data_IF_987250929956
#
_entry.id   IF_987250929956
#
_cell.length_a   1.000
_cell.length_b   1.000
_cell.length_c   1.000
_cell.angle_alpha   90.00
_cell.angle_beta   90.00
_cell.angle_gamma   90.00
#
_symmetry.space_group_name_H-M   'P 1'
#
loop_
_entity.id
_entity.type
_entity.pdbx_description
1 polymer ?
#
# COMPACT_ATOMS: atom_id res chain seq x y z
N UNK A 1 -39.07 43.12 -53.40
CA UNK A 1 -37.83 44.61 -53.50
C UNK A 1 -38.01 45.12 -52.21
N UNK A 2 -37.07 44.32 -51.05
CA UNK A 2 -36.36 45.61 -50.28
C UNK A 2 -36.63 46.52 -49.59
N UNK A 3 -35.80 46.67 -47.79
CA UNK A 3 -34.97 45.88 -47.51
C UNK A 3 -35.01 46.08 -45.72
N UNK A 4 -34.59 45.97 -45.30
CA UNK A 4 -33.81 45.87 -43.50
C UNK A 4 -34.70 46.98 -42.95
N UNK A 5 -34.43 46.68 -41.50
CA UNK A 5 -33.37 45.53 -40.54
C UNK A 5 -33.36 46.30 -39.02
N UNK A 6 -33.02 45.66 -38.22
CA UNK A 6 -32.30 46.04 -36.93
C UNK A 6 -32.02 45.58 -35.59
N UNK A 7 -31.69 44.64 -35.19
CA UNK A 7 -31.47 43.82 -34.38
C UNK A 7 -32.15 44.27 -32.49
N UNK A 8 -32.49 43.33 -31.61
CA UNK A 8 -31.77 42.88 -30.55
C UNK A 8 -31.73 41.48 -29.96
N UNK A 9 -30.65 41.05 -29.67
CA UNK A 9 -29.56 40.14 -29.02
C UNK A 9 -30.90 39.74 -27.90
N UNK A 10 -31.27 38.23 -28.33
CA UNK A 10 -31.54 37.12 -26.47
C UNK A 10 -30.78 36.23 -26.34
N UNK A 11 -30.33 36.70 -25.22
CA UNK A 11 -29.60 35.09 -24.46
C UNK A 11 -30.36 34.67 -23.89
N UNK A 12 -30.38 33.10 -23.88
CA UNK A 12 -31.19 32.67 -23.34
C UNK A 12 -30.93 31.80 -21.19
N UNK A 13 -31.90 31.82 -20.49
CA UNK A 13 -31.40 32.39 -19.28
C UNK A 13 -29.90 30.92 -18.50
N UNK A 14 -29.86 31.27 -17.65
CA UNK A 14 -29.19 30.80 -16.57
C UNK A 14 -30.23 29.93 -15.47
N UNK A 15 -30.40 28.67 -15.37
CA UNK A 15 -30.72 28.03 -14.62
C UNK A 15 -30.31 26.62 -14.09
N UNK A 16 -30.52 26.45 -12.79
CA UNK A 16 -30.41 24.87 -12.98
C UNK A 16 -28.84 24.39 -11.57
N UNK A 17 -28.35 25.66 -10.39
CA UNK A 17 -28.15 24.96 -9.33
C UNK A 17 -28.97 23.32 -9.10
N UNK A 18 -27.96 22.50 -9.29
CA UNK A 18 -28.75 21.10 -8.75
C UNK A 18 -28.08 21.17 -7.15
N UNK A 19 -28.66 20.91 -6.06
CA UNK A 19 -29.19 20.70 -4.91
C UNK A 19 -28.68 19.35 -4.64
N UNK A 20 -27.52 19.08 -3.65
CA UNK A 20 -27.68 17.84 -3.18
C UNK A 20 -28.94 17.33 -2.55
N UNK A 21 -29.51 16.00 -2.88
CA UNK A 21 -30.60 15.37 -2.75
C UNK A 21 -30.03 15.51 -0.99
N UNK A 22 -30.48 16.06 0.36
CA UNK A 22 -30.65 15.48 1.18
C UNK A 22 -32.33 14.36 1.45
N UNK A 23 -32.18 13.55 2.72
CA UNK A 23 -32.77 12.73 2.46
C UNK A 23 -33.04 11.64 1.79
N UNK A 24 -31.83 10.77 2.15
CA UNK A 24 -32.44 8.98 2.13
C UNK A 24 -33.29 8.56 3.52
N UNK A 25 -34.46 7.81 2.45
CA UNK A 25 -35.46 7.37 3.55
C UNK A 25 -35.13 5.95 3.96
N UNK A 26 -34.33 5.60 4.84
CA UNK A 26 -34.36 4.56 6.18
C UNK A 26 -35.02 3.38 5.68
N UNK A 27 -35.56 3.32 5.15
CA UNK A 27 -36.54 2.10 5.47
C UNK A 27 -35.89 0.99 6.27
N UNK A 28 -37.17 0.84 8.15
CA UNK A 28 -36.24 0.30 8.95
C UNK A 28 -36.97 -1.44 8.56
N UNK A 29 -36.14 -2.12 8.03
CA UNK A 29 -35.43 -3.76 7.86
C UNK A 29 -35.67 -4.30 9.62
N UNK A 30 -36.55 -5.10 9.79
CA UNK A 30 -36.80 -5.82 11.09
C UNK A 30 -35.26 -6.22 11.13
N UNK A 31 -35.48 -6.24 12.51
CA UNK A 31 -34.05 -7.42 13.54
C UNK A 31 -34.48 -8.76 13.45
N UNK A 32 -33.77 -9.69 12.22
CA UNK A 32 -34.07 -10.65 12.26
C UNK A 32 -32.31 -11.11 13.36
N UNK A 33 -32.92 -11.95 14.17
CA UNK A 33 -31.25 -12.27 15.40
C UNK A 33 -31.16 -13.07 14.71
N UNK A 34 -29.58 -12.88 13.99
CA UNK A 34 -28.65 -13.59 13.72
C UNK A 34 -27.93 -14.07 14.43
N UNK A 35 -28.01 -15.41 15.01
CA UNK A 35 -27.61 -16.12 16.07
C UNK A 35 -25.84 -16.08 15.63
N UNK A 36 -25.19 -16.25 16.52
CA UNK A 36 -23.58 -16.01 16.25
C UNK A 36 -23.01 -17.38 16.37
N UNK A 37 -22.32 -18.26 15.61
CA UNK A 37 -21.71 -19.60 15.07
C UNK A 37 -21.02 -19.46 16.73
N UNK A 38 -21.10 -20.38 17.10
CA UNK A 38 -20.31 -20.98 18.09
C UNK A 38 -19.40 -21.47 17.47
N UNK A 39 -18.13 -21.51 17.52
CA UNK A 39 -16.77 -21.63 17.41
C UNK A 39 -15.64 -21.71 17.89
N UNK A 40 -15.52 -21.41 19.20
CA UNK A 40 -14.30 -21.59 19.87
C UNK A 40 -14.33 -23.21 20.74
N UNK A 41 -14.88 -24.06 19.86
CA UNK A 41 -14.43 -25.64 20.25
C UNK A 41 -13.86 -26.21 19.13
N UNK A 42 -12.61 -26.12 18.59
CA UNK A 42 -11.64 -27.04 17.86
C UNK A 42 -10.37 -26.65 17.32
N UNK A 43 -9.67 -26.15 18.03
CA UNK A 43 -8.36 -25.76 17.96
C UNK A 43 -7.23 -26.71 19.09
N UNK A 44 -7.31 -27.98 17.97
CA UNK A 44 -6.16 -28.63 18.27
C UNK A 44 -4.81 -28.36 18.89
N UNK A 45 -4.08 -28.41 19.84
CA UNK A 45 -3.01 -28.28 20.29
C UNK A 45 -2.02 -29.11 19.66
N UNK A 46 -1.15 -28.22 18.84
CA UNK A 46 0.01 -29.25 18.09
C UNK A 46 1.37 -28.81 19.19
N UNK A 47 1.81 -29.48 19.95
CA UNK A 47 2.86 -29.76 20.86
C UNK A 47 4.16 -30.22 19.57
N UNK A 48 5.08 -29.26 19.88
CA UNK A 48 6.41 -29.90 19.09
C UNK A 48 6.91 -29.66 19.87
N UNK A 49 8.29 -30.93 20.55
CA UNK A 49 9.25 -31.44 21.28
C UNK A 49 10.43 -30.50 20.78
N UNK A 50 11.41 -30.35 22.14
CA UNK A 50 12.78 -29.15 21.66
C UNK A 50 13.48 -30.39 21.06
N UNK A 51 13.87 -29.99 20.18
CA UNK A 51 15.67 -30.34 19.74
C UNK A 51 16.64 -29.68 19.86
N UNK A 52 18.26 -29.43 20.45
CA UNK A 52 19.27 -28.78 20.80
C UNK A 52 19.54 -28.38 20.18
N UNK A 53 20.91 -27.23 20.41
CA UNK A 53 21.76 -26.59 19.66
C UNK A 53 23.01 -27.41 18.73
N UNK A 54 23.10 -26.43 18.06
CA UNK A 54 24.77 -26.80 17.10
C UNK A 54 25.10 -25.76 16.72
N UNK A 55 25.96 -25.13 17.11
CA UNK A 55 27.27 -24.25 16.07
C UNK A 55 26.62 -23.05 15.31
N UNK A 56 26.80 -21.56 15.46
CA UNK A 56 27.20 -20.90 14.44
C UNK A 56 28.35 -21.10 13.74
N UNK A 57 28.05 -20.84 12.04
CA UNK A 57 29.45 -20.50 11.40
C UNK A 57 29.11 -19.23 10.35
N UNK A 58 30.06 -18.05 10.36
CA UNK A 58 30.52 -17.15 9.64
C UNK A 58 29.52 -17.69 8.47
N UNK A 59 29.04 -16.21 7.61
CA UNK A 59 28.86 -16.44 6.78
C UNK A 59 28.42 -14.37 6.31
N UNK A 60 29.22 -13.81 5.45
CA UNK A 60 29.43 -13.29 3.98
C UNK A 60 28.34 -11.89 3.96
N UNK A 61 28.43 -10.60 3.74
CA UNK A 61 27.93 -9.93 4.14
C UNK A 61 26.80 -9.74 2.65
N UNK A 62 26.73 -10.74 1.74
CA UNK A 62 25.40 -11.09 0.93
C UNK A 62 25.28 -12.51 0.83
N UNK A 63 24.85 -13.16 1.98
CA UNK A 63 24.53 -14.77 2.45
C UNK A 63 22.99 -13.94 2.48
N UNK A 64 22.14 -15.40 2.49
CA UNK A 64 20.77 -15.26 2.75
C UNK A 64 20.48 -14.53 4.15
N UNK A 65 19.31 -13.60 4.45
CA UNK A 65 18.74 -13.79 5.58
C UNK A 65 18.29 -14.79 5.25
N UNK A 66 18.25 -15.85 6.59
CA UNK A 66 17.88 -17.05 6.49
C UNK A 66 15.84 -17.12 6.49
N UNK A 67 15.37 -17.18 5.37
CA UNK A 67 14.81 -17.48 5.44
C UNK A 67 13.92 -18.80 6.10
N UNK A 68 13.62 -18.51 7.39
CA UNK A 68 13.55 -19.73 8.60
C UNK A 68 12.01 -19.70 8.42
N UNK A 69 11.81 -20.63 7.34
CA UNK A 69 10.49 -21.32 7.13
C UNK A 69 11.38 -22.69 7.06
N UNK A 70 12.07 -23.08 6.81
CA UNK A 70 12.89 -24.64 6.95
C UNK A 70 14.22 -24.97 7.68
N UNK A 71 14.08 -23.95 8.66
CA UNK A 71 15.14 -24.33 9.86
C UNK A 71 14.68 -24.08 11.33
N UNK A 72 14.91 -24.15 12.22
CA UNK A 72 15.19 -23.82 13.47
C UNK A 72 14.47 -22.77 13.95
N UNK A 73 13.86 -22.45 14.18
CA UNK A 73 13.37 -21.40 15.26
C UNK A 73 14.01 -21.04 15.99
N UNK A 74 14.94 -20.57 15.91
CA UNK A 74 16.06 -19.76 17.29
C UNK A 74 15.24 -18.86 17.64
N UNK A 75 14.48 -19.36 18.96
CA UNK A 75 13.26 -18.15 19.87
C UNK A 75 14.25 -17.09 20.46
N UNK A 76 13.68 -16.04 19.31
CA UNK A 76 14.29 -14.30 20.03
C UNK A 76 13.71 -14.31 21.67
N UNK A 77 14.50 -14.79 22.17
CA UNK A 77 14.07 -14.14 23.57
C UNK A 77 13.80 -12.19 24.15
N UNK A 78 13.48 -12.12 25.08
CA UNK A 78 13.13 -10.64 25.64
C UNK A 78 14.75 -10.38 25.92
N UNK A 79 16.04 -10.79 26.44
CA UNK A 79 16.93 -10.64 27.03
C UNK A 79 18.18 -10.84 25.69
N UNK A 80 17.48 -11.46 24.55
CA UNK A 80 18.47 -11.29 23.44
C UNK A 80 17.92 -10.33 22.32
N UNK A 81 16.62 -9.31 22.65
CA UNK A 81 16.24 -8.22 22.02
C UNK A 81 17.42 -6.85 22.10
N UNK A 82 18.69 -6.93 21.90
CA UNK A 82 19.57 -6.42 21.02
C UNK A 82 18.90 -6.40 19.73
N UNK A 83 18.56 -5.79 19.45
CA UNK A 83 17.91 -5.27 17.81
C UNK A 83 18.94 -5.94 17.12
N UNK A 84 18.13 -7.24 15.79
CA UNK A 84 19.41 -7.70 15.48
C UNK A 84 19.19 -6.34 14.50
N UNK A 85 20.46 -5.19 14.72
CA UNK A 85 21.28 -4.71 14.10
C UNK A 85 21.70 -5.31 12.94
N UNK A 86 21.39 -5.74 11.76
CA UNK A 86 21.94 -6.19 10.79
C UNK A 86 23.76 -5.71 10.67
N UNK A 87 24.47 -6.50 11.03
CA UNK A 87 25.89 -5.66 11.75
C UNK A 87 26.54 -5.11 9.89
N UNK A 88 25.85 -3.82 10.22
CA UNK A 88 26.53 -2.44 9.45
C UNK A 88 28.19 -2.14 9.51
N UNK A 89 28.37 -2.94 8.84
CA UNK A 89 30.41 -3.34 8.98
C UNK A 89 30.64 -1.44 8.84
N UNK A 90 31.25 -1.17 9.93
CA UNK A 90 32.16 -0.02 10.28
C UNK A 90 33.06 0.09 8.96
N UNK A 91 33.04 1.35 8.46
CA UNK A 91 34.33 1.84 7.50
C UNK A 91 34.98 1.72 6.64
N UNK A 92 34.93 0.28 6.34
CA UNK A 92 35.53 -0.52 5.51
C UNK A 92 34.42 -1.17 3.94
N UNK A 93 34.14 -0.22 3.15
CA UNK A 93 33.51 -0.22 1.92
C UNK A 93 34.55 -0.15 0.73
N UNK A 94 34.47 -1.04 0.01
CA UNK A 94 34.86 -1.01 -1.65
C UNK A 94 33.73 0.15 -1.85
N UNK A 95 34.22 0.92 -2.45
CA UNK A 95 33.45 2.33 -3.19
C UNK A 95 32.62 1.46 -4.83
N UNK A 96 31.72 0.63 -4.07
CA UNK A 96 30.60 -0.04 -5.26
C UNK A 96 29.70 0.62 -5.98
N UNK A 97 29.79 2.27 -5.88
CA UNK A 97 29.38 3.03 -6.80
C UNK A 97 30.35 3.73 -7.75
N UNK A 98 31.31 3.33 -7.33
CA UNK A 98 31.93 3.54 -8.57
C UNK A 98 32.92 2.35 -9.26
N UNK A 99 32.55 0.65 -9.33
CA UNK A 99 32.97 -0.10 -10.03
C UNK A 99 32.34 -0.32 -10.81
N UNK A 100 32.91 -0.46 -12.48
CA UNK A 100 31.61 -0.20 -13.36
C UNK A 100 31.35 -1.66 -13.96
N UNK A 101 31.74 -2.41 -13.00
CA UNK A 101 31.01 -3.81 -13.60
C UNK A 101 29.47 -4.40 -12.80
N UNK A 102 29.30 -3.19 -11.86
CA UNK A 102 28.29 -3.20 -10.81
C UNK A 102 27.64 -2.69 -11.52
N UNK A 103 27.99 -1.65 -12.51
CA UNK A 103 26.66 -0.98 -12.66
C UNK A 103 26.09 -1.22 -14.01
N UNK A 104 27.16 -2.23 -15.27
CA UNK A 104 27.02 -3.06 -16.10
C UNK A 104 25.83 -4.09 -15.89
N UNK A 105 26.12 -5.02 -14.67
CA UNK A 105 25.31 -5.71 -13.96
C UNK A 105 23.78 -5.63 -13.65
N UNK A 106 23.76 -4.36 -13.14
CA UNK A 106 22.68 -3.48 -12.70
C UNK A 106 21.57 -3.17 -13.86
N UNK A 107 22.35 -2.72 -14.67
CA UNK A 107 21.77 -2.30 -16.28
C UNK A 107 21.37 -2.99 -16.97
N UNK A 108 21.56 -4.79 -16.95
CA UNK A 108 21.60 -5.65 -17.78
C UNK A 108 20.32 -6.13 -17.07
N UNK A 109 20.19 -6.06 -16.05
CA UNK A 109 19.11 -6.91 -14.59
C UNK A 109 18.17 -5.98 -14.85
N UNK A 110 18.06 -4.16 -14.98
CA UNK A 110 16.97 -3.72 -15.51
C UNK A 110 16.36 -3.77 -16.74
N UNK A 111 17.17 -3.94 -17.84
CA UNK A 111 16.65 -4.61 -19.17
C UNK A 111 16.17 -6.05 -19.08
N UNK A 112 16.71 -6.82 -18.61
CA UNK A 112 15.96 -8.30 -18.46
C UNK A 112 14.66 -8.09 -17.92
N UNK A 113 14.71 -7.04 -16.73
CA UNK A 113 13.23 -7.95 -16.02
C UNK A 113 12.56 -6.67 -16.31
N UNK A 114 12.95 -5.88 -17.20
CA UNK A 114 11.38 -4.76 -18.01
C UNK A 114 10.95 -5.49 -19.31
N UNK A 115 11.85 -6.43 -19.63
CA UNK A 115 11.51 -7.24 -20.59
C UNK A 115 10.54 -8.78 -20.17
N UNK A 116 10.81 -9.12 -19.31
CA UNK A 116 10.33 -9.73 -18.32
C UNK A 116 8.73 -9.07 -18.07
N UNK A 117 8.81 -7.73 -17.51
CA UNK A 117 7.79 -7.38 -16.98
C UNK A 117 6.70 -7.59 -18.41
N UNK A 118 7.07 -6.60 -19.72
CA UNK A 118 6.57 -6.36 -20.53
C UNK A 118 5.93 -7.66 -21.06
N UNK A 119 6.46 -8.92 -21.04
CA UNK A 119 6.04 -9.96 -21.87
C UNK A 119 4.94 -10.88 -20.95
N UNK A 120 4.98 -10.74 -19.64
CA UNK A 120 3.69 -11.14 -18.92
C UNK A 120 2.87 -10.17 -18.68
N UNK A 121 2.90 -8.86 -19.08
CA UNK A 121 2.05 -7.76 -19.51
C UNK A 121 1.43 -8.22 -20.71
N UNK A 122 2.39 -8.37 -22.28
CA UNK A 122 1.22 -8.89 -23.48
C UNK A 122 0.88 -10.15 -22.85
N UNK A 123 1.47 -11.14 -22.29
CA UNK A 123 0.82 -12.52 -22.40
C UNK A 123 -0.91 -12.58 -21.59
N UNK A 124 -0.81 -11.00 -20.64
CA UNK A 124 -1.92 -11.17 -19.80
C UNK A 124 -2.98 -10.30 -20.75
N UNK A 125 -2.42 -9.07 -21.81
CA UNK A 125 -3.43 -8.62 -22.71
C UNK A 125 -3.36 -9.36 -23.60
N UNK A 126 -2.94 -10.73 -24.23
CA UNK A 126 -3.30 -11.62 -25.06
C UNK A 126 -4.84 -12.14 -24.82
N UNK A 127 -4.63 -12.94 -23.61
CA UNK A 127 -5.23 -13.74 -22.92
C UNK A 127 -6.89 -12.66 -22.41
N UNK A 128 -6.83 -11.67 -21.96
CA UNK A 128 -7.81 -10.82 -21.95
C UNK A 128 -8.33 -10.35 -23.49
N UNK A 129 -7.69 -10.43 -24.23
CA UNK A 129 -8.40 -10.27 -25.38
C UNK A 129 -9.19 -11.30 -26.53
N UNK A 130 -9.05 -12.50 -26.11
CA UNK A 130 -8.75 -14.22 -26.11
C UNK A 130 -10.02 -13.91 -25.95
N UNK A 131 -10.66 -13.74 -24.62
CA UNK A 131 -11.38 -13.43 -23.66
C UNK A 131 -12.79 -12.61 -23.93
N UNK A 132 -12.46 -11.64 -24.30
CA UNK A 132 -13.59 -10.79 -25.08
C UNK A 132 -14.26 -10.99 -26.63
N UNK A 133 -13.30 -11.82 -27.22
CA UNK A 133 -13.51 -12.53 -28.63
C UNK A 133 -15.27 -13.37 -28.41
N UNK A 134 -15.44 -14.05 -27.54
CA UNK A 134 -16.71 -14.34 -27.22
C UNK A 134 -17.70 -13.23 -26.86
N UNK A 135 -17.67 -12.36 -26.16
CA UNK A 135 -18.16 -11.15 -25.80
C UNK A 135 -18.67 -10.19 -27.08
N UNK A 136 -18.15 -9.93 -27.89
CA UNK A 136 -18.33 -9.19 -29.04
C UNK A 136 -19.12 -9.61 -29.77
N UNK A 137 -19.31 -11.04 -29.85
CA UNK A 137 -20.21 -11.86 -30.44
C UNK A 137 -21.45 -11.44 -29.65
N UNK A 138 -21.51 -11.71 -28.42
CA UNK A 138 -22.89 -11.42 -27.54
C UNK A 138 -23.06 -10.04 -27.37
N UNK A 139 -23.66 -9.18 -28.05
CA UNK A 139 -23.92 -7.57 -28.35
C UNK A 139 -24.87 -7.46 -26.34
N UNK A 140 -24.46 -8.11 -25.56
CA UNK A 140 -24.83 -7.60 -23.89
C UNK A 140 -24.51 -6.52 -23.86
N UNK A 141 -24.70 -5.12 -23.56
CA UNK A 141 -24.03 -4.36 -23.43
C UNK A 141 -23.71 -4.35 -21.85
N UNK A 142 -22.20 -3.67 -21.14
CA UNK A 142 -22.15 -3.84 -19.45
C UNK A 142 -22.77 -2.78 -19.37
N UNK A 143 -23.42 -3.17 -18.14
CA UNK A 143 -24.71 -3.04 -17.21
C UNK A 143 -24.29 -1.24 -16.68
N UNK A 144 -24.64 -0.81 -17.02
CA UNK A 144 -24.65 0.77 -16.87
C UNK A 144 -24.96 0.76 -15.15
N UNK A 145 -24.27 1.19 -14.62
CA UNK A 145 -24.24 1.47 -12.55
C UNK A 145 -24.87 2.56 -12.76
N UNK A 146 -25.56 2.69 -11.74
CA UNK A 146 -26.16 4.38 -11.65
C UNK A 146 -25.55 4.89 -10.80
N UNK A 147 -24.34 4.35 -10.37
CA UNK A 147 -23.36 5.43 -9.99
C UNK A 147 -22.25 5.64 -10.73
N UNK A 148 -22.26 4.99 -11.97
CA UNK A 148 -21.13 5.66 -12.63
C UNK A 148 -21.14 6.82 -13.39
N UNK A 149 -20.40 8.36 -13.27
CA UNK A 149 -20.96 9.72 -13.94
C UNK A 149 -20.21 9.49 -14.92
N UNK A 150 -19.93 8.79 -15.86
CA UNK A 150 -19.31 8.87 -17.27
C UNK A 150 -18.65 10.26 -17.56
N UNK A 151 -20.25 10.90 -18.00
CA UNK A 151 -20.25 12.39 -17.82
C UNK A 151 -19.04 13.57 -17.73
N UNK A 152 -19.48 13.69 -16.25
CA UNK A 152 -18.41 14.02 -15.12
C UNK A 152 -17.03 13.98 -15.73
N UNK A 153 -16.39 12.56 -15.53
CA UNK A 153 -15.02 12.19 -16.10
C UNK A 153 -14.55 12.37 -17.03
N UNK A 154 -15.51 12.55 -18.39
CA UNK A 154 -14.78 11.94 -19.75
C UNK A 154 -13.30 12.68 -20.01
N UNK A 155 -13.26 13.77 -19.49
CA UNK A 155 -12.27 14.44 -19.57
C UNK A 155 -10.70 14.43 -18.23
N UNK A 156 -11.24 13.62 -17.82
CA UNK A 156 -10.08 13.22 -16.56
C UNK A 156 -8.48 12.85 -17.12
N UNK A 157 -7.72 13.71 -16.66
CA UNK A 157 -6.12 13.33 -17.12
C UNK A 157 -6.13 12.24 -16.14
N UNK A 158 -4.75 11.30 -17.17
CA UNK A 158 -4.04 10.46 -16.25
C UNK A 158 -2.98 10.73 -15.50
N UNK A 159 -2.76 11.21 -14.03
CA UNK A 159 -1.86 12.02 -13.77
C UNK A 159 -1.00 11.08 -12.57
N UNK A 160 0.23 11.71 -12.23
CA UNK A 160 1.12 10.74 -11.20
C UNK A 160 0.27 11.77 -9.79
N UNK A 161 0.15 12.75 -9.94
CA UNK A 161 0.07 13.55 -8.67
C UNK A 161 -1.69 13.11 -8.01
N UNK A 162 -1.13 12.39 -6.45
CA UNK A 162 -2.78 11.91 -5.83
C UNK A 162 -3.52 13.15 -5.70
N UNK A 163 -2.80 14.87 -5.47
CA UNK A 163 -3.43 15.64 -5.21
C UNK A 163 -4.20 16.15 -5.93
N UNK A 164 -4.26 16.10 -7.37
CA UNK A 164 -4.84 16.08 -8.32
C UNK A 164 -6.38 15.50 -8.47
N UNK A 165 -6.65 14.01 -7.76
CA UNK A 165 -7.91 13.17 -8.17
C UNK A 165 -8.24 13.81 -6.11
N UNK A 166 -7.70 14.06 -5.25
CA UNK A 166 -8.24 14.53 -3.98
C UNK A 166 -9.09 16.17 -4.48
N UNK A 167 -8.33 16.86 -5.09
CA UNK A 167 -9.50 18.36 -5.84
C UNK A 167 -10.07 18.15 -6.35
N UNK A 168 -10.44 16.92 -7.20
CA UNK A 168 -11.54 17.16 -7.99
C UNK A 168 -12.53 16.27 -7.36
N UNK A 169 -12.61 15.88 -6.33
CA UNK A 169 -13.26 15.11 -5.07
C UNK A 169 -13.52 16.16 -4.62
N UNK A 170 -13.42 17.41 -4.35
CA UNK A 170 -13.45 18.29 -3.02
C UNK A 170 -12.75 18.53 -1.62
N UNK A 171 -11.53 17.30 -2.13
CA UNK A 171 -10.52 17.49 -0.86
C UNK A 171 -8.93 18.15 -1.24
N UNK A 172 -8.38 17.52 -0.46
CA UNK A 172 -7.07 18.14 -0.73
C UNK A 172 -5.98 17.62 -0.07
N UNK A 173 -5.03 17.35 0.19
CA UNK A 173 -3.78 16.33 0.74
C UNK A 173 -2.49 16.97 0.99
N UNK A 174 -1.82 16.98 2.29
CA UNK A 174 -1.02 17.35 2.41
C UNK A 174 0.12 16.38 2.67
N UNK A 175 1.15 16.43 2.38
CA UNK A 175 2.57 15.63 2.51
C UNK A 175 3.00 15.96 3.64
N UNK A 176 3.18 14.92 4.32
CA UNK A 176 3.67 14.97 5.75
C UNK A 176 5.09 13.90 5.83
N UNK A 177 6.26 14.11 6.25
CA UNK A 177 7.00 12.78 6.25
C UNK A 177 7.40 12.51 7.85
N UNK A 178 7.62 11.72 7.56
CA UNK A 178 7.61 10.65 8.69
C UNK A 178 9.13 9.84 8.82
N UNK A 179 10.56 9.99 9.84
CA UNK A 179 11.36 9.39 9.69
C UNK A 179 11.36 7.96 11.14
N UNK A 180 11.88 6.98 10.03
CA UNK A 180 12.12 6.02 10.96
C UNK A 180 13.20 5.64 11.69
N UNK A 181 13.06 4.79 12.92
CA UNK A 181 14.57 4.88 13.36
C UNK A 181 15.86 4.28 12.84
N UNK A 182 15.50 3.18 12.40
CA UNK A 182 16.78 3.07 10.91
C UNK A 182 16.98 3.59 10.06
N UNK A 183 16.29 5.01 9.66
CA UNK A 183 16.58 6.09 9.21
C UNK A 183 16.05 6.42 7.49
N UNK A 184 14.69 5.96 7.20
CA UNK A 184 13.86 5.79 6.16
C UNK A 184 13.22 7.02 6.63
N UNK A 185 12.97 7.96 5.21
CA UNK A 185 11.85 8.93 5.04
C UNK A 185 10.93 8.15 4.53
N UNK A 186 9.61 8.30 5.06
CA UNK A 186 8.43 7.89 4.41
C UNK A 186 7.15 9.31 4.36
N UNK A 187 7.09 9.04 2.99
CA UNK A 187 5.71 10.08 2.37
C UNK A 187 4.76 9.34 3.17
N UNK A 188 3.97 10.05 4.03
CA UNK A 188 2.23 10.52 4.04
C UNK A 188 1.44 11.71 3.60
N UNK A 189 0.47 11.21 3.01
CA UNK A 189 -0.57 11.98 2.95
C UNK A 189 -1.47 11.62 4.11
N UNK A 190 -2.03 13.28 4.53
CA UNK A 190 -3.00 13.49 5.44
C UNK A 190 -3.97 14.16 4.56
N UNK A 191 -5.21 13.54 4.56
CA UNK A 191 -6.53 13.89 3.58
C UNK A 191 -6.90 15.31 4.20
N UNK A 192 -7.09 16.57 4.04
CA UNK A 192 -7.94 17.65 4.12
C UNK A 192 -9.02 17.71 3.75
N UNK A 193 -10.23 17.47 4.06
CA UNK A 193 -11.30 18.04 3.43
C UNK A 193 -11.78 19.33 3.55
N UNK A 194 -12.44 19.84 2.43
CA UNK A 194 -12.56 21.52 2.10
C UNK A 194 -13.21 22.04 3.43
N UNK A 195 -14.35 21.03 3.53
CA UNK A 195 -16.06 21.42 4.36
C UNK A 195 -15.44 20.83 5.69
N UNK A 196 -14.95 22.15 6.26
CA UNK A 196 -14.82 22.30 7.90
C UNK A 196 -16.07 21.82 8.70
N UNK A 197 -17.17 22.33 7.96
CA UNK A 197 -18.52 22.17 9.10
C UNK A 197 -18.84 20.86 9.23
N UNK A 198 -18.89 20.14 7.90
CA UNK A 198 -19.04 19.06 7.86
C UNK A 198 -17.80 18.13 8.38
N UNK A 199 -16.19 18.39 8.87
CA UNK A 199 -15.48 17.85 9.55
C UNK A 199 -15.98 18.08 11.23
N UNK A 200 -16.33 19.02 11.38
CA UNK A 200 -16.95 19.15 12.86
C UNK A 200 -17.82 18.40 13.08
N UNK A 201 -19.28 18.23 12.23
CA UNK A 201 -20.56 17.81 12.78
C UNK A 201 -20.71 16.04 12.44
N UNK A 202 -19.31 15.54 11.43
CA UNK A 202 -19.45 14.23 11.47
C UNK A 202 -19.47 13.45 12.36
N UNK A 203 -19.87 12.16 12.74
CA UNK A 203 -19.35 11.01 13.98
C UNK A 203 -17.94 10.75 14.44
N UNK A 204 -17.24 11.52 13.18
CA UNK A 204 -15.26 11.07 13.85
C UNK A 204 -14.93 11.60 14.83
N UNK A 205 -15.87 12.61 14.81
CA UNK A 205 -15.02 13.92 15.95
C UNK A 205 -13.75 14.23 15.90
N UNK A 206 -12.69 14.16 14.55
CA UNK A 206 -11.74 14.35 14.57
C UNK A 206 -10.31 13.12 14.72
N UNK A 207 -11.52 12.09 14.95
CA UNK A 207 -10.63 11.07 15.68
C UNK A 207 -9.40 10.33 14.63
N UNK A 208 -8.29 10.20 14.49
CA UNK A 208 -7.65 9.35 14.05
C UNK A 208 -7.43 8.16 13.10
N UNK A 209 -7.63 7.90 11.99
CA UNK A 209 -7.18 6.47 11.03
C UNK A 209 -6.02 6.52 10.49
N UNK A 210 -5.06 5.99 10.68
CA UNK A 210 -3.72 5.67 9.44
C UNK A 210 -4.34 4.25 8.47
N UNK A 211 -4.20 4.47 7.27
CA UNK A 211 -4.62 3.61 6.45
C UNK A 211 -3.23 3.28 5.72
N UNK A 212 -3.03 1.84 5.74
CA UNK A 212 -1.51 1.40 4.88
C UNK A 212 -1.74 0.10 3.43
N UNK A 213 -1.57 0.77 2.49
CA UNK A 213 -1.52 -0.01 1.31
C UNK A 213 -0.80 -1.54 1.25
N UNK A 214 -0.83 -2.06 0.07
CA UNK A 214 -0.64 -3.38 -0.28
C UNK A 214 0.83 -3.61 -0.72
N UNK A 215 0.86 -4.92 -1.20
CA UNK A 215 2.30 -4.95 -1.69
C UNK A 215 2.36 -4.49 -3.89
N UNK A 216 3.30 -3.52 -4.10
CA UNK A 216 3.44 -2.57 -5.26
C UNK A 216 2.35 -1.87 -5.41
N UNK A 217 2.16 -1.33 -3.79
CA UNK A 217 1.16 -0.22 -4.32
C UNK A 217 1.58 1.52 -3.65
N UNK A 218 0.87 2.43 -3.33
CA UNK A 218 1.16 3.20 -2.78
C UNK A 218 -0.43 4.36 -1.97
N UNK A 219 -0.44 4.93 -0.92
CA UNK A 219 -1.30 5.61 -0.90
C UNK A 219 -2.61 6.11 -1.79
N UNK A 220 -2.09 6.03 -2.95
CA UNK A 220 -3.29 6.59 -4.28
C UNK A 220 -4.20 5.41 -4.33
N UNK A 221 -4.15 4.07 -3.83
CA UNK A 221 -5.09 2.93 -4.07
C UNK A 221 -6.00 3.39 -3.47
N UNK A 222 -6.58 4.31 -2.01
CA UNK A 222 -7.19 4.57 -1.19
C UNK A 222 -8.02 6.37 -1.66
N UNK A 223 -7.62 6.61 -2.96
CA UNK A 223 -8.13 8.33 -3.11
C UNK A 223 -8.35 8.20 -4.73
N UNK A 224 -8.12 6.87 -5.79
CA UNK A 224 -8.54 7.13 -7.19
C UNK A 224 -9.65 6.14 -6.74
N UNK A 225 -10.79 6.19 -6.59
CA UNK A 225 -12.14 5.57 -6.74
C UNK A 225 -13.18 6.92 -6.70
N UNK A 226 -12.73 8.00 -7.06
CA UNK A 226 -13.49 8.88 -7.16
C UNK A 226 -14.10 9.34 -5.79
N UNK A 227 -14.87 10.30 -5.27
CA UNK A 227 -16.04 10.54 -4.27
C UNK A 227 -15.91 9.35 -3.50
N UNK A 228 -15.72 8.02 -4.02
CA UNK A 228 -16.19 6.33 -3.29
C UNK A 228 -14.85 6.15 -2.62
N UNK A 229 -14.04 6.40 -2.72
CA UNK A 229 -12.75 6.27 -2.11
C UNK A 229 -12.71 6.52 -0.92
N UNK A 230 -12.27 5.25 0.08
CA UNK A 230 -12.79 4.92 1.65
C UNK A 230 -11.89 6.29 1.87
N UNK A 231 -10.80 6.41 1.84
CA UNK A 231 -10.37 8.08 2.72
C UNK A 231 -11.05 9.19 2.09
N UNK A 232 -11.91 9.05 1.08
CA UNK A 232 -12.73 10.55 1.30
C UNK A 232 -14.19 10.18 2.02
N UNK A 233 -14.21 9.12 1.86
CA UNK A 233 -15.89 8.65 2.55
C UNK A 233 -15.07 9.11 3.98
N UNK A 234 -14.22 8.51 4.90
CA UNK A 234 -13.87 8.68 6.11
C UNK A 234 -13.77 10.01 6.54
N UNK A 235 -13.16 10.85 5.81
CA UNK A 235 -12.83 11.94 6.44
C UNK A 235 -14.19 13.11 5.81
N UNK A 236 -14.88 12.82 5.02
CA UNK A 236 -16.44 13.45 5.09
C UNK A 236 -17.28 13.46 6.39
N UNK A 237 -16.74 12.03 6.58
CA UNK A 237 -17.14 11.31 8.56
C UNK A 237 -16.88 12.11 9.24
N UNK A 238 -16.26 13.16 9.40
CA UNK A 238 -15.07 13.52 10.50
C UNK A 238 -14.09 12.92 11.11
N UNK A 239 -13.86 12.09 10.49
CA UNK A 239 -12.00 11.40 10.85
C UNK A 239 -11.25 12.19 9.90
N UNK A 240 -9.71 11.90 11.14
CA UNK A 240 -8.70 12.33 10.73
C UNK A 240 -7.61 11.72 10.17
N UNK A 241 -7.38 11.30 8.47
CA UNK A 241 -6.95 10.71 7.67
C UNK A 241 -6.07 10.80 7.09
N UNK A 242 -5.57 9.92 7.30
CA UNK A 242 -4.18 9.74 7.18
C UNK A 242 -3.07 8.45 6.12
N UNK A 243 -2.90 8.69 5.53
CA UNK A 243 -2.71 7.61 4.46
C UNK A 243 -1.10 7.32 4.67
N UNK A 244 -0.39 6.27 4.84
CA UNK A 244 1.00 5.49 5.01
C UNK A 244 1.49 5.31 3.35
N UNK A 245 2.50 5.26 3.73
CA UNK A 245 3.69 4.76 3.12
C UNK A 245 4.58 3.96 3.41
N UNK A 246 4.88 2.90 2.61
CA UNK A 246 6.40 1.96 2.85
C UNK A 246 7.33 3.07 2.60
N UNK A 247 8.58 2.80 3.19
CA UNK A 247 9.60 3.29 2.63
C UNK A 247 10.18 3.07 1.33
N UNK A 248 10.72 4.04 0.47
CA UNK A 248 11.13 3.64 -1.07
C UNK A 248 10.28 4.37 -2.00
N UNK A 249 8.91 4.74 -1.49
CA UNK A 249 7.65 4.96 -2.03
C UNK A 249 8.23 6.01 -2.20
N UNK A 250 7.41 7.18 -3.33
CA UNK A 250 7.49 8.38 -3.63
C UNK A 250 8.78 8.72 -3.99
N UNK A 251 9.70 8.12 -3.91
CA UNK A 251 11.00 8.34 -4.42
C UNK A 251 11.65 8.77 -2.89
N UNK A 252 11.43 8.84 -1.23
CA UNK A 252 11.64 9.08 -0.45
C UNK A 252 13.15 8.35 -0.08
N UNK A 253 14.15 9.17 0.58
CA UNK A 253 15.45 8.67 0.95
C UNK A 253 15.88 8.21 2.35
N UNK A 254 16.64 8.40 2.43
CA UNK A 254 17.52 7.44 3.71
C UNK A 254 18.16 8.73 4.43
N UNK A 255 18.54 8.51 5.55
CA UNK A 255 19.41 9.64 5.99
C UNK A 255 20.99 9.73 5.76
N UNK A 256 20.87 7.89 5.39
CA UNK A 256 22.67 7.84 5.28
C UNK A 256 22.97 7.13 3.84
N UNK A 257 21.79 6.39 3.33
CA UNK A 257 22.00 5.43 2.18
C UNK A 257 21.81 6.07 1.05
N UNK A 258 22.36 6.33 0.36
CA UNK A 258 21.76 6.94 -0.98
C UNK A 258 20.78 5.71 -1.77
N UNK A 259 19.81 6.02 -2.41
CA UNK A 259 19.22 5.23 -3.12
C UNK A 259 20.04 4.12 -4.63
N UNK A 260 20.99 4.70 -5.24
CA UNK A 260 21.72 3.82 -5.80
C UNK A 260 22.53 2.74 -4.82
N UNK A 261 22.98 2.88 -3.45
CA UNK A 261 23.48 2.12 -2.56
C UNK A 261 22.10 0.64 -2.41
N UNK A 262 22.91 -0.44 -2.70
CA UNK A 262 22.51 -1.95 -2.14
C UNK A 262 21.72 -1.71 -1.10
N UNK A 263 22.27 -1.08 -0.10
CA UNK A 263 21.80 -0.98 1.44
C UNK A 263 20.69 -0.25 1.79
N UNK A 264 20.52 0.52 0.76
CA UNK A 264 19.01 1.42 0.85
C UNK A 264 17.76 0.06 0.45
N UNK A 265 18.32 -0.63 -0.63
CA UNK A 265 17.41 -1.85 -0.71
C UNK A 265 17.30 -2.89 0.19
N UNK A 266 17.90 -3.31 1.06
CA UNK A 266 18.27 -4.60 1.99
C UNK A 266 17.57 -4.40 2.74
N UNK A 267 15.94 -4.53 2.90
CA UNK A 267 15.07 -4.62 3.63
C UNK A 267 14.14 -5.81 3.50
N UNK A 268 13.20 -6.29 4.21
CA UNK A 268 12.21 -7.12 3.96
C UNK A 268 10.81 -6.63 4.90
N UNK A 269 9.82 -7.41 4.87
CA UNK A 269 8.62 -7.08 5.53
C UNK A 269 8.97 -7.04 6.95
N UNK A 270 9.56 -7.95 7.31
CA UNK A 270 10.17 -7.81 8.96
C UNK A 270 10.65 -6.09 9.68
N UNK A 271 11.49 -5.28 8.86
CA UNK A 271 11.74 -4.40 9.01
C UNK A 271 10.61 -2.94 8.64
N UNK A 272 9.98 -3.45 7.52
CA UNK A 272 8.38 -2.38 7.79
C UNK A 272 7.34 -2.78 9.06
N UNK A 273 7.19 -3.77 9.47
CA UNK A 273 6.94 -4.19 10.56
C UNK A 273 7.29 -3.18 12.12
N UNK A 274 8.83 -3.71 12.10
CA UNK A 274 9.46 -3.23 13.15
C UNK A 274 9.53 -1.76 13.00
N UNK A 275 10.29 -0.35 11.92
CA UNK A 275 10.27 0.54 11.77
C UNK A 275 9.77 0.96 11.56
N UNK A 276 8.71 0.58 10.51
CA UNK A 276 8.02 2.13 8.85
C UNK A 276 6.24 1.88 10.03
N UNK A 277 5.84 1.13 10.52
CA UNK A 277 4.66 1.02 10.78
C UNK A 277 4.27 1.85 12.33
N UNK A 278 5.29 1.27 12.63
CA UNK A 278 5.43 2.11 14.08
C UNK A 278 5.77 3.30 14.15
N UNK A 279 6.80 3.85 13.36
CA UNK A 279 6.85 5.24 13.27
C UNK A 279 5.49 6.39 12.58
N UNK A 280 4.91 5.52 11.49
CA UNK A 280 3.63 6.16 11.22
C UNK A 280 2.76 6.16 11.95
N UNK A 281 2.45 5.43 13.10
CA UNK A 281 1.87 5.32 14.10
C UNK A 281 1.90 6.04 15.04
N UNK A 282 3.05 6.18 15.52
CA UNK A 282 3.64 7.32 16.78
C UNK A 282 3.31 8.73 16.10
N UNK A 283 4.00 8.49 15.08
CA UNK A 283 3.58 10.12 13.91
C UNK A 283 2.31 10.42 14.35
N UNK A 284 1.23 9.89 13.16
CA UNK A 284 -0.23 10.83 14.11
C UNK A 284 -0.50 10.58 15.28
N UNK A 285 -0.10 9.83 16.11
CA UNK A 285 -0.52 9.96 17.80
C UNK A 285 -0.16 11.29 17.62
N UNK A 286 1.58 11.47 17.78
CA UNK A 286 1.96 13.14 18.16
C UNK A 286 1.47 14.30 17.41
N UNK A 287 1.21 14.00 16.10
CA UNK A 287 0.14 15.11 15.46
C UNK A 287 -1.03 15.36 16.21
N UNK A 288 -1.87 14.52 16.20
CA UNK A 288 -3.34 14.65 16.92
C UNK A 288 -3.53 15.05 18.04
N UNK A 289 -2.52 14.30 18.90
CA UNK A 289 -2.58 14.38 20.20
C UNK A 289 -3.54 13.19 20.84
N UNK A 290 -3.89 12.14 20.19
CA UNK A 290 -4.84 10.88 20.30
C UNK A 290 -3.60 10.35 21.05
N UNK A 291 -4.16 9.46 22.86
CA UNK A 291 -3.36 8.28 22.97
C UNK A 291 -3.50 7.22 22.09
N UNK A 292 -4.46 6.86 21.18
CA UNK A 292 -4.49 5.36 19.99
C UNK A 292 -5.98 6.25 18.94
N UNK A 293 -5.05 5.39 17.97
CA UNK A 293 -5.70 5.48 16.66
C UNK A 293 -6.26 4.21 16.15
N UNK A 294 -6.97 4.47 15.30
CA UNK A 294 -7.89 3.34 14.35
C UNK A 294 -6.63 3.03 13.74
N UNK A 295 -6.65 2.04 12.83
CA UNK A 295 -5.91 1.43 11.50
C UNK A 295 -6.63 0.39 10.99
N UNK A 296 -5.97 0.96 9.57
CA UNK A 296 -6.78 -0.12 8.46
C UNK A 296 -6.01 -0.27 7.77
N UNK A 297 -5.83 -1.92 7.30
CA UNK A 297 -4.41 -2.22 6.45
C UNK A 297 -5.14 -2.63 4.89
N UNK A 298 -4.52 -2.82 3.96
CA UNK A 298 -5.19 -3.96 3.11
C UNK A 298 -3.64 -4.84 2.65
N UNK A 299 -3.74 -5.96 2.31
CA UNK A 299 -3.16 -6.86 1.58
C UNK A 299 -1.97 -7.19 2.61
N UNK A 300 -0.64 -6.84 1.77
CA UNK A 300 0.92 -6.59 2.55
C UNK A 300 0.42 -5.52 4.08
N UNK A 301 -0.10 -4.61 4.23
CA UNK A 301 -0.32 -3.53 4.89
C UNK A 301 -1.02 -4.30 5.94
N UNK A 302 -1.35 -5.38 5.84
CA UNK A 302 -1.91 -5.71 6.97
C UNK A 302 -1.25 -7.22 7.32
N UNK A 303 -0.24 -8.04 6.95
CA UNK A 303 0.61 -8.50 7.13
C UNK A 303 2.15 -7.92 7.88
N UNK A 304 1.95 -6.99 7.31
CA UNK A 304 2.55 -5.96 8.26
C UNK A 304 2.73 -5.90 9.60
N UNK A 305 1.47 -5.25 9.77
CA UNK A 305 0.34 -5.01 11.04
C UNK A 305 0.51 -6.76 11.94
N UNK A 306 0.15 -7.51 11.26
CA UNK A 306 0.26 -8.75 12.27
C UNK A 306 1.53 -9.60 12.56
N UNK A 307 2.82 -8.90 11.88
CA UNK A 307 4.15 -9.10 12.15
C UNK A 307 4.35 -8.64 12.67
N UNK A 308 3.86 -7.10 12.98
CA UNK A 308 4.74 -6.11 14.34
C UNK A 308 3.45 -6.15 15.60
N UNK A 309 2.11 -6.71 15.26
CA UNK A 309 1.67 -7.71 16.53
C UNK A 309 1.73 -8.10 17.75
N UNK A 310 2.77 -9.14 16.17
CA UNK A 310 3.15 -10.40 17.11
C UNK A 310 4.02 -10.51 18.28
N UNK A 311 4.14 -11.71 19.22
CA UNK A 311 4.52 -11.72 20.36
C UNK A 311 6.17 -10.72 20.34
N UNK A 312 6.84 -11.15 19.73
CA UNK A 312 8.32 -10.90 19.38
C UNK A 312 9.10 -10.01 18.35
N UNK A 313 7.78 -9.03 18.19
CA UNK A 313 8.26 -7.79 17.26
C UNK A 313 7.78 -6.62 17.66
N UNK A 314 6.85 -5.99 17.71
CA UNK A 314 6.38 -4.53 18.42
C UNK A 314 5.23 -4.94 19.06
N UNK A 315 4.57 -6.20 19.89
CA UNK A 315 3.69 -5.98 20.38
C UNK A 315 3.07 -4.81 21.30
N UNK A 316 4.14 -3.63 21.80
CA UNK A 316 3.55 -2.45 22.46
C UNK A 316 2.78 -1.55 21.41
N UNK A 317 2.77 -1.90 19.95
CA UNK A 317 2.27 -1.38 18.71
C UNK A 317 0.43 -1.73 19.41
N UNK A 318 -0.19 -2.57 19.98
CA UNK A 318 -1.31 -2.90 20.07
C UNK A 318 -1.75 -2.40 21.07
N UNK A 319 -1.14 -1.97 22.19
CA UNK A 319 -1.35 -0.60 22.87
C UNK A 319 -1.58 0.59 22.65
N UNK A 320 -1.19 1.18 20.91
CA UNK A 320 -1.38 2.36 20.29
C UNK A 320 -2.56 2.31 19.53
N UNK A 321 -3.39 1.19 19.56
CA UNK A 321 -3.93 1.18 18.17
C UNK A 321 -5.30 1.21 19.27
N UNK A 322 -6.76 1.52 18.76
CA UNK A 322 -7.76 1.03 19.12
C UNK A 322 -8.62 0.21 18.27
N UNK A 323 -8.66 0.07 16.87
CA UNK A 323 -8.86 -0.69 16.08
C UNK A 323 -8.07 -1.07 15.07
N UNK A 324 -8.26 -2.39 14.47
CA UNK A 324 -7.49 -2.62 13.61
C UNK A 324 -8.73 -3.48 12.87
N UNK A 325 -9.05 -2.94 10.80
CA UNK A 325 -9.40 -3.69 10.22
C UNK A 325 -8.67 -3.89 9.31
N UNK A 326 -8.67 -5.21 8.63
CA UNK A 326 -7.98 -5.73 7.77
C UNK A 326 -8.91 -6.05 6.17
N UNK A 327 -8.23 -5.40 5.52
CA UNK A 327 -8.91 -5.64 3.85
C UNK A 327 -8.03 -6.66 3.65
N UNK A 328 -8.72 -7.93 2.67
CA UNK A 328 -8.02 -9.08 2.26
C UNK A 328 -6.82 -9.17 3.30
N UNK A 329 -6.96 -9.67 4.18
CA UNK A 329 -5.54 -10.03 5.12
C UNK A 329 -5.08 -11.31 4.65
N UNK A 330 -3.32 -10.52 4.33
CA UNK A 330 -2.11 -11.39 3.77
C UNK A 330 -1.41 -12.13 4.99
N UNK A 331 -2.36 -13.04 5.62
CA UNK A 331 -1.73 -14.18 6.55
C UNK A 331 -1.13 -14.78 6.10
N UNK A 332 -1.63 -15.84 4.95
CA UNK A 332 -1.23 -16.99 4.41
C UNK A 332 -2.05 -16.48 2.79
N UNK A 333 -0.51 -16.36 1.77
CA UNK A 333 -0.34 -16.37 0.78
C UNK A 333 -1.13 -17.34 -0.36
N UNK A 334 -1.29 -18.90 0.55
CA UNK A 334 -1.91 -19.70 -0.15
C UNK A 334 -1.78 -20.42 -1.52
N UNK A 335 -3.01 -20.99 -2.48
CA UNK A 335 -2.52 -21.24 -3.46
C UNK A 335 -1.78 -20.33 -4.73
N UNK A 336 -2.12 -19.06 -4.35
CA UNK A 336 -1.29 -18.19 -5.84
C UNK A 336 -0.04 -18.36 -5.79
N UNK A 337 0.88 -18.51 -4.30
CA UNK A 337 2.29 -19.11 -4.59
C UNK A 337 2.52 -19.89 -5.70
N UNK A 338 1.62 -21.16 -5.81
CA UNK A 338 1.82 -22.00 -6.92
C UNK A 338 1.41 -21.75 -8.50
N UNK A 339 1.03 -20.39 -9.14
CA UNK A 339 0.76 -20.28 -9.82
C UNK A 339 2.07 -19.16 -10.81
N UNK A 340 2.09 -19.41 -12.09
CA UNK A 340 2.82 -18.73 -12.70
C UNK A 340 2.63 -16.75 -12.56
N UNK A 341 3.62 -15.61 -12.19
CA UNK A 341 4.78 -15.94 -12.54
C UNK A 341 5.20 -15.84 -10.89
N UNK A 342 4.61 -16.17 -9.55
CA UNK A 342 4.99 -16.36 -8.29
C UNK A 342 5.75 -17.79 -7.94
N UNK A 343 5.32 -18.90 -8.64
CA UNK A 343 5.94 -19.96 -8.35
C UNK A 343 7.15 -20.30 -8.70
N UNK A 344 7.78 -19.67 -10.21
CA UNK A 344 8.86 -19.38 -10.69
C UNK A 344 10.23 -18.36 -10.18
N UNK A 345 9.25 -17.41 -8.98
CA UNK A 345 10.07 -16.45 -8.92
C UNK A 345 10.62 -16.90 -7.24
N UNK A 346 9.76 -17.97 -6.20
CA UNK A 346 10.05 -18.47 -5.18
C UNK A 346 11.02 -19.85 -5.13
N UNK A 347 10.97 -20.03 -6.75
CA UNK A 347 12.19 -20.93 -7.14
C UNK A 347 14.03 -20.39 -7.34
N UNK A 348 13.50 -19.31 -7.55
CA UNK A 348 15.03 -18.86 -8.02
C UNK A 348 16.50 -18.95 -6.64
N UNK A 349 17.40 -18.93 -7.08
CA UNK A 349 18.37 -18.82 -6.31
C UNK A 349 19.16 -17.53 -6.30
N UNK A 350 19.76 -17.10 -5.23
CA UNK A 350 19.97 -15.66 -5.30
C UNK A 350 20.98 -15.33 -6.47
N UNK A 351 21.86 -15.92 -6.80
CA UNK A 351 23.00 -15.94 -7.71
C UNK A 351 21.59 -15.23 -9.10
N UNK A 352 20.72 -16.12 -9.59
CA UNK A 352 19.79 -16.00 -10.49
C UNK A 352 18.78 -15.05 -10.39
N UNK A 353 18.13 -14.24 -9.33
CA UNK A 353 17.53 -13.59 -8.78
C UNK A 353 18.46 -11.94 -9.08
N UNK A 354 19.54 -11.87 -8.80
CA UNK A 354 20.49 -11.00 -8.81
C UNK A 354 20.56 -10.98 -10.74
N UNK A 355 20.84 -11.58 -11.35
CA UNK A 355 20.97 -11.61 -12.17
C UNK A 355 19.74 -11.36 -13.06
N UNK A 356 18.65 -11.57 -12.80
CA UNK A 356 17.23 -11.39 -13.53
C UNK A 356 17.08 -9.61 -12.81
N UNK A 357 16.83 -9.36 -11.91
CA UNK A 357 15.84 -7.98 -11.04
C UNK A 357 17.08 -6.94 -10.23
N UNK A 358 18.31 -7.57 -10.44
CA UNK A 358 19.28 -6.70 -9.51
C UNK A 358 19.78 -7.09 -8.16
N UNK A 359 20.06 -5.57 -7.23
CA UNK A 359 20.41 -6.10 -6.03
C UNK A 359 19.58 -4.13 -5.57
N UNK A 360 19.12 -3.57 -6.33
CA UNK A 360 18.05 -1.86 -6.39
C UNK A 360 16.91 -2.10 -6.31
N UNK A 361 16.40 -1.43 -6.70
CA UNK A 361 14.92 -1.26 -6.86
C UNK A 361 14.35 -2.14 -7.74
N UNK A 362 13.12 -2.88 -7.17
CA UNK A 362 12.74 -4.49 -7.96
C UNK A 362 12.28 -3.74 -9.13
N UNK A 363 11.88 -3.91 -10.61
CA UNK A 363 12.09 -3.65 -11.57
C UNK A 363 11.47 -1.97 -11.29
N UNK A 364 12.47 -1.68 -11.69
CA UNK A 364 11.90 -0.04 -11.90
C UNK A 364 11.48 0.61 -12.61
N UNK A 365 10.77 -0.09 -14.10
CA UNK A 365 9.95 0.11 -15.18
C UNK A 365 8.36 0.70 -14.01
N UNK A 366 7.93 -0.35 -13.38
CA UNK A 366 7.17 0.00 -12.37
C UNK A 366 6.79 1.60 -12.35
N UNK A 367 7.52 2.17 -11.54
CA UNK A 367 7.69 3.58 -11.51
C UNK A 367 7.18 4.60 -12.46
N UNK A 368 7.71 3.83 -13.34
CA UNK A 368 7.36 4.64 -14.69
C UNK A 368 5.92 5.05 -14.95
N UNK A 369 4.95 3.69 -14.60
CA UNK A 369 3.46 4.04 -14.51
C UNK A 369 2.97 4.04 -14.00
N UNK A 370 3.39 4.43 -12.69
CA UNK A 370 2.17 4.92 -11.66
C UNK A 370 2.36 6.78 -11.67
#
# INVERSE_FOLDING_TARGET
MSSQGSSSSKRPPADGTAAIPSHVHVEKVGLDVVSRPNSSLSMRTVNVDHVEDVAARNMSLYAHVDNNFDGSCDLLTPENTTLVQRHIPGNERPDILRNPRFWLSQTLAVILSSVILLAVVCVGLVHRSLGLIPRLIRLKGTPFRSWDCHGRWKGEKLVKDPQYYARNCGFDLADEQVETKDGYYLRMHRVICNDTEQMRRGPGKGYPILILHGLFQSSGSFITSEERSLAFWLAAQGYQVYLGNNRAVYDMGHRRFSRYAPEFWDYNIRDLALYDLPAMVDYVRRRTGFEKIAFIGHSQGNATAFIALSRWFAPELGTKLSYFAALAPAAFAGPLTKCFPLSYMCKLDWPTWRRLFGVLDFIPLMKCTF
#
